data_IF_979466584967
#
_entry.id   IF_979466584967
#
_cell.length_a   1.000
_cell.length_b   1.000
_cell.length_c   1.000
_cell.angle_alpha   90.00
_cell.angle_beta   90.00
_cell.angle_gamma   90.00
#
_symmetry.space_group_name_H-M   'P 1'
#
loop_
_entity.id
_entity.type
_entity.pdbx_description
1 polymer ?
#
# COMPACT_ATOMS: atom_id res chain seq x y z
N UNK A 1 13.60 59.40 -61.52
CA UNK A 1 12.22 58.71 -61.18
C UNK A 1 12.81 58.35 -59.88
N UNK A 2 12.51 59.50 -58.67
CA UNK A 2 11.77 59.38 -58.04
C UNK A 2 10.53 58.67 -57.13
N UNK A 3 10.30 58.37 -55.65
CA UNK A 3 9.63 58.28 -54.56
C UNK A 3 9.87 57.03 -53.96
N UNK A 4 9.49 56.41 -52.98
CA UNK A 4 9.86 57.65 -51.35
C UNK A 4 9.42 55.79 -50.14
N UNK A 5 9.77 56.39 -49.03
CA UNK A 5 8.94 55.42 -47.76
C UNK A 5 7.69 54.78 -47.63
N UNK A 6 7.94 53.73 -47.37
CA UNK A 6 6.59 54.07 -45.87
C UNK A 6 6.42 52.59 -45.05
N UNK A 7 6.49 52.82 -43.84
CA UNK A 7 5.45 52.19 -43.08
C UNK A 7 5.69 50.95 -42.36
N UNK A 8 6.57 50.67 -40.87
CA UNK A 8 6.52 49.64 -40.14
C UNK A 8 5.08 49.90 -39.48
N UNK A 9 4.15 48.70 -38.80
CA UNK A 9 4.41 48.22 -37.80
C UNK A 9 3.84 46.93 -36.97
N UNK A 10 4.31 45.84 -35.95
CA UNK A 10 3.63 45.73 -34.94
C UNK A 10 3.05 44.10 -35.95
N UNK A 11 3.98 42.89 -34.43
CA UNK A 11 3.49 42.72 -33.09
C UNK A 11 4.08 41.14 -33.39
N UNK A 12 4.54 40.54 -32.20
CA UNK A 12 4.03 40.45 -30.98
C UNK A 12 5.47 39.58 -30.13
N UNK A 13 5.90 39.90 -29.15
CA UNK A 13 7.00 38.99 -28.00
C UNK A 13 6.37 38.09 -27.94
N UNK A 14 6.94 36.48 -27.97
CA UNK A 14 6.63 35.56 -27.62
C UNK A 14 7.01 35.26 -26.25
N UNK A 15 5.96 35.77 -25.67
CA UNK A 15 6.10 35.81 -23.63
C UNK A 15 6.81 34.35 -23.22
N UNK A 16 7.56 33.87 -22.82
CA UNK A 16 7.40 32.66 -22.22
C UNK A 16 7.25 32.25 -21.26
N UNK A 17 6.73 33.04 -20.46
CA UNK A 17 5.67 32.65 -19.41
C UNK A 17 4.14 31.92 -19.24
N UNK A 18 4.19 31.36 -21.03
CA UNK A 18 2.57 31.03 -21.14
C UNK A 18 2.74 29.48 -21.20
N UNK A 19 4.01 29.21 -21.18
CA UNK A 19 3.74 27.77 -21.35
C UNK A 19 4.08 26.75 -19.62
N UNK A 20 4.56 27.75 -18.89
CA UNK A 20 5.02 27.15 -17.64
C UNK A 20 3.60 26.87 -16.48
N UNK A 21 2.52 27.39 -16.96
CA UNK A 21 1.79 27.35 -16.63
C UNK A 21 0.73 26.01 -16.08
N UNK A 22 0.55 25.47 -17.48
CA UNK A 22 -0.03 24.18 -17.58
C UNK A 22 0.92 23.21 -17.22
N UNK A 23 2.31 23.13 -17.29
CA UNK A 23 3.31 22.28 -16.51
C UNK A 23 3.16 22.01 -15.50
N UNK A 24 3.20 23.37 -14.38
CA UNK A 24 3.08 23.32 -13.09
C UNK A 24 1.60 22.48 -12.53
N UNK A 25 -0.21 23.04 -13.18
CA UNK A 25 -0.63 22.62 -12.71
C UNK A 25 -1.09 21.01 -13.24
N UNK A 26 -0.55 20.34 -13.79
CA UNK A 26 0.08 19.16 -14.24
C UNK A 26 0.63 18.14 -13.06
N UNK A 27 1.59 19.23 -12.33
CA UNK A 27 2.54 18.28 -11.71
C UNK A 27 1.87 18.38 -10.16
N UNK A 28 0.77 19.32 -9.82
CA UNK A 28 -0.39 20.07 -8.66
C UNK A 28 -1.03 18.66 -8.70
N UNK A 29 -1.64 18.14 -9.60
CA UNK A 29 -2.75 16.81 -9.96
C UNK A 29 -2.05 15.93 -9.52
N UNK A 30 -0.85 15.86 -9.36
CA UNK A 30 0.20 14.08 -9.07
C UNK A 30 0.09 13.94 -7.60
N UNK A 31 0.00 15.73 -6.96
CA UNK A 31 -0.23 15.17 -5.19
C UNK A 31 -1.36 14.65 -4.55
N UNK A 32 -1.73 12.98 -4.87
CA UNK A 32 -2.22 12.27 -4.55
C UNK A 32 -2.62 12.34 -2.83
N UNK A 33 -3.74 12.40 -2.29
CA UNK A 33 -4.21 12.56 -1.04
C UNK A 33 -3.10 11.27 -0.53
N UNK A 34 -2.04 10.88 0.23
CA UNK A 34 -1.64 9.82 0.90
C UNK A 34 -2.49 9.87 2.36
N UNK A 35 -3.69 9.60 1.71
CA UNK A 35 -4.50 9.13 3.63
C UNK A 35 -3.99 8.00 4.11
N UNK A 36 -3.26 8.42 5.49
CA UNK A 36 -2.41 7.47 6.18
C UNK A 36 -3.34 6.32 6.72
N UNK A 37 -2.68 5.00 5.61
CA UNK A 37 -3.51 3.73 5.95
C UNK A 37 -3.90 3.50 7.32
N UNK A 38 -4.67 3.23 7.28
CA UNK A 38 -5.54 3.37 9.17
C UNK A 38 -5.60 1.88 9.41
N UNK A 39 -4.68 1.33 9.94
CA UNK A 39 -4.41 0.42 10.54
C UNK A 39 -5.56 -0.20 11.70
N UNK A 40 -5.91 -1.28 11.73
CA UNK A 40 -6.82 -1.86 12.75
C UNK A 40 -6.37 -2.59 13.78
N UNK A 41 -6.25 -2.69 15.18
CA UNK A 41 -6.09 -3.51 16.24
C UNK A 41 -6.66 -4.68 16.09
N UNK A 42 -5.90 -5.61 16.25
CA UNK A 42 -6.95 -6.99 16.16
C UNK A 42 -6.05 -7.72 17.03
N UNK A 43 -6.98 -8.84 17.84
CA UNK A 43 -6.84 -9.96 18.62
C UNK A 43 -6.10 -10.89 17.53
N UNK A 44 -4.91 -11.24 18.05
CA UNK A 44 -3.85 -12.39 17.41
C UNK A 44 -3.81 -13.32 18.82
N UNK A 45 -3.62 -14.83 18.23
CA UNK A 45 -2.94 -16.23 18.52
C UNK A 45 -1.69 -16.20 18.47
N UNK A 46 -0.93 -16.59 19.44
CA UNK A 46 0.25 -17.27 19.25
C UNK A 46 0.30 -18.76 19.52
N UNK A 47 0.54 -19.84 17.97
CA UNK A 47 0.57 -20.84 18.70
C UNK A 47 2.17 -21.50 17.76
N UNK A 48 2.33 -22.95 18.10
CA UNK A 48 3.85 -23.16 17.43
C UNK A 48 2.86 -24.33 16.54
N UNK A 49 3.42 -24.84 15.66
CA UNK A 49 3.32 -25.45 14.06
C UNK A 49 2.37 -26.41 14.45
N UNK A 50 2.78 -27.07 15.40
CA UNK A 50 1.78 -28.42 16.30
C UNK A 50 0.37 -28.18 17.11
N UNK A 51 0.01 -26.66 16.46
CA UNK A 51 -0.74 -26.02 17.39
C UNK A 51 -0.96 -25.92 19.16
N UNK A 52 -0.10 -26.31 19.50
CA UNK A 52 0.08 -25.82 20.86
C UNK A 52 0.12 -24.75 21.43
N UNK A 53 -1.06 -23.74 21.85
CA UNK A 53 -0.71 -22.67 22.47
C UNK A 53 0.10 -21.92 23.17
N UNK A 54 0.94 -20.71 22.98
CA UNK A 54 2.09 -20.34 23.22
C UNK A 54 1.55 -18.86 24.29
N UNK A 55 -0.23 -18.26 23.66
CA UNK A 55 -0.73 -17.06 24.16
C UNK A 55 -1.19 -16.37 23.36
N UNK A 56 -1.92 -14.98 23.91
CA UNK A 56 -2.74 -13.83 23.04
C UNK A 56 -1.66 -13.11 22.83
N UNK A 57 -1.83 -11.95 21.60
CA UNK A 57 -1.12 -11.51 21.43
C UNK A 57 -1.96 -10.24 20.25
N UNK A 58 -1.58 -9.10 20.71
CA UNK A 58 -2.26 -7.53 20.04
C UNK A 58 -1.54 -7.16 18.79
N UNK A 59 -2.05 -7.00 18.03
CA UNK A 59 -0.91 -7.15 16.42
C UNK A 59 -2.10 -5.35 15.77
N UNK A 60 -1.14 -4.90 15.14
CA UNK A 60 -1.94 -3.80 14.22
C UNK A 60 -2.00 -4.19 13.09
N UNK A 61 -2.74 -4.79 11.80
CA UNK A 61 -3.00 -4.67 11.25
C UNK A 61 -3.08 -3.72 10.08
N UNK A 62 -2.27 -3.28 8.75
CA UNK A 62 -2.62 -2.31 7.99
C UNK A 62 -3.41 -3.53 6.77
N UNK A 63 -4.61 -3.54 6.06
CA UNK A 63 -4.73 -4.25 5.18
C UNK A 63 -5.03 -3.42 4.05
N UNK A 64 -4.51 -3.54 2.69
CA UNK A 64 -4.34 -3.06 1.68
C UNK A 64 -4.93 -4.32 0.25
N UNK A 65 -5.18 -3.77 -0.93
CA UNK A 65 -6.14 -4.62 -1.93
C UNK A 65 -5.03 -5.94 -1.82
N UNK A 66 -3.83 -5.83 -2.11
CA UNK A 66 -2.92 -6.87 -2.76
C UNK A 66 -1.69 -7.26 -1.69
N UNK A 67 -1.90 -6.60 -0.55
CA UNK A 67 -0.86 -7.20 0.44
C UNK A 67 -1.54 -6.47 1.97
N UNK A 68 -0.60 -6.59 3.09
CA UNK A 68 -1.20 -6.27 4.29
C UNK A 68 0.21 -6.48 5.07
N UNK A 69 0.18 -5.87 6.70
CA UNK A 69 1.47 -5.31 6.99
C UNK A 69 0.85 -6.05 8.56
N UNK A 70 1.56 -6.74 9.23
CA UNK A 70 1.23 -7.15 10.98
C UNK A 70 2.64 -6.17 11.66
N UNK A 71 2.09 -5.11 12.81
CA UNK A 71 2.80 -5.32 13.92
C UNK A 71 2.55 -5.49 14.55
N UNK A 72 3.56 -6.14 15.43
CA UNK A 72 3.23 -6.76 16.94
C UNK A 72 4.71 -6.23 17.95
N UNK A 73 4.46 -6.56 19.21
CA UNK A 73 5.65 -5.50 19.79
C UNK A 73 7.01 -5.29 19.65
N UNK A 74 7.52 -6.54 18.48
CA UNK A 74 9.04 -7.13 18.70
C UNK A 74 9.30 -7.59 17.11
N UNK A 75 8.39 -6.94 16.65
CA UNK A 75 8.06 -7.54 14.85
C UNK A 75 6.92 -7.26 14.19
N UNK A 76 7.63 -6.09 12.87
CA UNK A 76 6.60 -5.62 11.91
C UNK A 76 6.94 -6.48 10.72
N UNK A 77 6.12 -6.83 9.83
CA UNK A 77 5.93 -7.42 8.69
C UNK A 77 5.20 -6.74 7.99
N UNK A 78 5.78 -7.26 6.52
CA UNK A 78 5.33 -6.98 5.26
C UNK A 78 5.02 -8.13 4.60
N UNK A 79 3.43 -8.42 4.19
CA UNK A 79 3.59 -9.92 3.39
C UNK A 79 3.84 -9.69 1.84
N UNK A 80 4.20 -8.28 1.61
CA UNK A 80 4.52 -8.25 -0.09
C UNK A 80 3.13 -8.05 -1.11
N UNK A 81 2.78 -8.66 -2.26
CA UNK A 81 2.36 -9.50 -3.00
C UNK A 81 1.77 -10.39 -2.79
N UNK A 82 0.24 -10.80 -2.47
CA UNK A 82 -0.32 -11.97 -2.23
C UNK A 82 -0.80 -12.58 -3.13
N UNK A 83 -0.53 -13.42 -3.34
CA UNK A 83 -0.37 -14.13 -4.96
C UNK A 83 -1.76 -15.61 -4.89
N UNK A 84 -2.97 -15.52 -5.22
CA UNK A 84 -3.42 -16.42 -5.24
C UNK A 84 -4.15 -16.50 -7.29
N UNK A 85 -4.81 -17.44 -7.90
CA UNK A 85 -4.60 -17.73 -9.15
C UNK A 85 -6.22 -17.32 -8.90
N UNK A 86 -6.97 -17.84 -7.79
CA UNK A 86 -8.57 -17.58 -7.58
C UNK A 86 -8.68 -17.43 -5.87
N UNK A 87 -9.18 -16.67 -5.92
CA UNK A 87 -9.59 -16.51 -4.26
C UNK A 87 -10.75 -16.92 -3.60
N UNK A 88 -11.59 -17.45 -4.52
CA UNK A 88 -12.79 -18.40 -4.66
C UNK A 88 -12.01 -19.45 -4.15
N UNK A 89 -10.82 -20.10 -4.36
CA UNK A 89 -10.72 -21.89 -4.14
C UNK A 89 -9.28 -21.65 -3.65
N UNK A 90 -8.39 -20.81 -3.62
CA UNK A 90 -7.01 -20.63 -2.96
C UNK A 90 -6.85 -19.22 -2.36
N UNK A 91 -6.41 -19.74 -0.90
CA UNK A 91 -6.16 -17.96 -0.06
C UNK A 91 -4.77 -17.63 -0.59
N UNK A 92 -4.82 -16.13 -0.82
CA UNK A 92 -3.68 -15.49 -1.10
C UNK A 92 -2.70 -15.55 -0.16
N UNK A 93 -1.60 -15.69 -0.92
CA UNK A 93 -0.56 -15.77 0.43
C UNK A 93 1.05 -15.35 0.06
N UNK A 94 2.04 -14.76 0.52
CA UNK A 94 2.75 -14.67 0.05
C UNK A 94 4.39 -15.05 1.38
N UNK A 95 5.22 -15.09 0.87
CA UNK A 95 6.51 -15.68 1.34
C UNK A 95 7.30 -13.98 1.45
N UNK A 96 7.48 -13.68 2.88
CA UNK A 96 8.06 -12.67 3.43
C UNK A 96 9.61 -12.49 2.84
N UNK A 97 10.23 -11.16 2.84
CA UNK A 97 12.12 -11.40 2.41
C UNK A 97 12.64 -12.00 3.47
N UNK A 98 11.96 -11.71 4.80
CA UNK A 98 12.27 -12.54 6.68
C UNK A 98 11.84 -14.02 6.42
N UNK A 99 10.77 -14.65 5.16
CA UNK A 99 11.07 -15.71 5.46
C UNK A 99 9.84 -16.32 6.09
N UNK A 100 8.96 -15.36 6.49
CA UNK A 100 7.57 -15.82 6.88
C UNK A 100 6.77 -16.09 5.48
N UNK A 101 5.72 -16.74 6.05
CA UNK A 101 4.49 -17.25 4.53
C UNK A 101 3.32 -16.41 5.77
N UNK A 102 2.78 -15.24 4.89
CA UNK A 102 2.35 -14.29 5.13
C UNK A 102 0.75 -14.99 4.45
N UNK A 103 -0.34 -15.38 4.96
CA UNK A 103 -1.74 -15.34 4.46
C UNK A 103 -3.02 -14.69 4.75
N UNK A 104 -3.82 -14.13 4.02
CA UNK A 104 -5.42 -13.42 3.95
C UNK A 104 -6.30 -14.43 3.78
N UNK A 105 -6.62 -14.96 5.39
CA UNK A 105 -7.78 -15.78 5.52
C UNK A 105 -9.19 -15.70 4.80
N UNK A 106 -9.28 -14.35 5.29
CA UNK A 106 -11.09 -13.50 5.20
C UNK A 106 -10.37 -12.13 5.00
N UNK A 107 -11.34 -11.29 5.17
CA UNK A 107 -10.86 -9.80 4.87
C UNK A 107 -10.88 -9.50 6.62
N UNK A 108 -11.34 -9.89 7.54
CA UNK A 108 -10.73 -9.79 8.77
C UNK A 108 -9.95 -10.99 9.57
N UNK A 109 -9.57 -12.10 8.66
CA UNK A 109 -8.19 -13.49 9.31
C UNK A 109 -7.13 -12.71 8.61
N UNK A 110 -6.65 -13.52 9.37
CA UNK A 110 -4.75 -12.82 9.20
C UNK A 110 -3.95 -13.86 9.70
N UNK A 111 -2.97 -14.87 8.81
CA UNK A 111 -2.12 -15.75 9.12
C UNK A 111 -0.95 -15.35 8.89
N UNK A 112 0.54 -15.18 10.05
CA UNK A 112 1.43 -15.05 9.91
C UNK A 112 2.33 -16.71 10.21
N UNK A 113 3.46 -17.35 9.37
CA UNK A 113 4.21 -18.50 10.09
C UNK A 113 5.55 -18.03 9.30
N UNK A 114 6.11 -18.53 10.52
CA UNK A 114 7.85 -18.71 10.79
C UNK A 114 7.99 -20.60 11.03
N UNK A 115 8.33 -21.26 10.05
CA UNK A 115 8.31 -22.52 10.16
C UNK A 115 9.93 -22.87 11.08
N UNK A 116 11.14 -21.93 10.51
CA UNK A 116 12.01 -22.15 11.71
C UNK A 116 12.30 -21.85 13.26
N UNK A 117 11.22 -20.87 13.47
CA UNK A 117 10.88 -20.49 14.57
C UNK A 117 9.66 -21.27 15.49
N UNK A 118 8.95 -22.49 14.98
CA UNK A 118 8.01 -23.39 15.02
C UNK A 118 6.92 -21.81 15.90
N UNK A 119 6.40 -21.11 15.09
CA UNK A 119 5.67 -19.95 15.50
C UNK A 119 4.60 -19.71 14.17
N UNK A 120 3.25 -19.71 14.57
CA UNK A 120 1.99 -19.18 13.89
C UNK A 120 1.32 -17.99 14.62
N UNK A 121 1.15 -17.18 14.22
CA UNK A 121 0.58 -15.98 14.14
C UNK A 121 -0.67 -16.08 13.90
N UNK A 122 -2.08 -15.84 14.59
CA UNK A 122 -3.48 -15.72 13.40
C UNK A 122 -4.35 -14.60 14.16
N UNK A 123 -4.51 -13.62 13.63
CA UNK A 123 -5.33 -12.64 14.01
C UNK A 123 -6.77 -12.49 13.71
N UNK A 124 -7.49 -11.77 14.41
CA UNK A 124 -9.08 -11.63 13.62
C UNK A 124 -9.73 -10.56 14.16
N UNK A 125 -9.73 -9.35 13.01
CA UNK A 125 -9.97 -8.02 13.03
C UNK A 125 -11.41 -7.57 13.58
N UNK A 126 -12.06 -6.69 14.18
CA UNK A 126 -13.04 -6.31 13.86
C UNK A 126 -13.71 -6.08 12.17
N UNK A 127 -14.37 -6.44 12.25
CA UNK A 127 -15.23 -6.10 10.35
C UNK A 127 -14.86 -4.47 10.89
N UNK A 128 -13.98 -3.94 9.67
CA UNK A 128 -14.63 -2.62 8.89
C UNK A 128 -15.72 -2.17 8.85
N UNK A 129 -16.39 -1.23 10.05
CA UNK A 129 -17.88 -0.48 9.84
C UNK A 129 -17.55 0.57 8.69
N UNK A 130 -18.28 0.14 7.39
CA UNK A 130 -18.14 1.19 6.09
C UNK A 130 -19.25 2.37 6.75
#
# INVERSE_FOLDING_TARGET
MRWQESKRPLCAGLNPAIFAVPLLTALALLTGCSSGEKGMVCEGQAQTLDGRVLGNVQGKIVDRFTSFSVTVPDLTLNSGPLHSADRQKYVPAAVTPEGWLAMRLSDTRFMVVNAPQDKVLTFNCPSRSI
#
